data_IF_622123526464
#
_entry.id   IF_622123526464
#
_cell.length_a   1.000
_cell.length_b   1.000
_cell.length_c   1.000
_cell.angle_alpha   90.00
_cell.angle_beta   90.00
_cell.angle_gamma   90.00
#
_symmetry.space_group_name_H-M   'P 1'
#
loop_
_entity.id
_entity.type
_entity.pdbx_description
1 polymer ?
#
# COMPACT_ATOMS: atom_id res chain seq x y z
N UNK A 1 -1.18 21.55 13.81
CA UNK A 1 -2.73 21.03 14.75
C UNK A 1 -3.30 20.30 13.62
N UNK A 2 -3.74 21.14 12.51
CA UNK A 2 -4.86 20.42 11.52
C UNK A 2 -4.29 18.97 10.62
N UNK A 3 -3.07 18.99 10.90
CA UNK A 3 -2.33 17.47 9.80
C UNK A 3 -2.43 16.60 10.92
N UNK A 4 -2.34 16.66 12.14
CA UNK A 4 -2.47 15.23 13.45
C UNK A 4 -4.02 15.34 13.48
N UNK A 5 -4.83 16.27 13.44
CA UNK A 5 -6.34 15.63 13.33
C UNK A 5 -6.79 15.41 12.18
N UNK A 6 -6.08 15.46 11.03
CA UNK A 6 -6.55 14.24 9.67
C UNK A 6 -6.05 12.81 9.80
N UNK A 7 -4.69 13.15 10.60
CA UNK A 7 -4.31 11.17 10.54
C UNK A 7 -5.23 11.08 11.81
N UNK A 8 -5.48 11.68 12.58
CA UNK A 8 -6.40 10.77 13.37
C UNK A 8 -8.07 10.68 13.16
N UNK A 9 -8.60 11.23 12.38
CA UNK A 9 -9.51 11.14 11.81
C UNK A 9 -9.55 10.60 10.78
N UNK A 10 -8.34 9.76 10.13
CA UNK A 10 -8.31 8.82 9.13
C UNK A 10 -8.42 7.38 9.78
N UNK A 11 -7.41 7.39 11.04
CA UNK A 11 -7.44 6.48 11.66
C UNK A 11 -8.57 5.72 12.52
N UNK A 12 -9.30 7.05 13.16
CA UNK A 12 -10.52 6.87 13.69
C UNK A 12 -11.53 5.92 12.47
N UNK A 13 -11.84 6.59 11.36
CA UNK A 13 -12.74 6.55 10.53
C UNK A 13 -12.16 4.73 9.97
N UNK A 14 -11.06 4.22 9.74
CA UNK A 14 -10.84 2.82 9.30
C UNK A 14 -11.03 2.10 10.83
N UNK A 15 -10.86 2.91 11.53
CA UNK A 15 -11.56 1.45 12.71
C UNK A 15 -12.47 1.08 12.95
N UNK A 16 -13.45 2.32 12.70
CA UNK A 16 -14.86 2.14 12.80
C UNK A 16 -15.50 1.28 11.33
N UNK A 17 -14.89 1.32 10.45
CA UNK A 17 -15.10 0.79 9.42
C UNK A 17 -14.15 -1.04 9.49
N UNK A 18 -13.63 -1.26 10.02
CA UNK A 18 -13.07 -2.56 11.22
C UNK A 18 -11.76 -2.94 10.40
N UNK A 19 -11.40 -1.74 9.32
CA UNK A 19 -9.87 -2.07 8.51
C UNK A 19 -8.96 -3.16 9.48
N UNK A 20 -8.74 -2.19 11.19
CA UNK A 20 -7.89 -2.63 11.89
C UNK A 20 -8.16 -4.10 12.21
N UNK A 21 -9.44 -4.43 12.65
CA UNK A 21 -10.25 -5.63 12.84
C UNK A 21 -9.54 -6.81 11.89
N UNK A 22 -10.03 -6.72 10.25
CA UNK A 22 -9.33 -7.73 9.05
C UNK A 22 -8.15 -7.84 9.47
N UNK A 23 -7.56 -6.78 9.32
CA UNK A 23 -5.84 -6.78 9.39
C UNK A 23 -5.46 -7.65 10.71
N UNK A 24 -5.62 -7.56 11.64
CA UNK A 24 -5.22 -8.49 13.24
C UNK A 24 -5.71 -9.62 12.67
N UNK A 25 -6.72 -10.22 12.26
CA UNK A 25 -7.28 -11.30 11.64
C UNK A 25 -6.14 -11.70 10.58
N UNK A 26 -5.93 -11.07 9.03
CA UNK A 26 -4.98 -11.65 8.73
C UNK A 26 -3.41 -12.01 8.87
N UNK A 27 -3.37 -10.71 9.90
CA UNK A 27 -1.63 -10.95 10.33
C UNK A 27 -1.83 -12.31 11.13
N UNK A 28 -2.94 -12.24 11.70
CA UNK A 28 -2.84 -13.81 12.67
C UNK A 28 -2.68 -15.21 11.45
N UNK A 29 -3.82 -15.26 10.58
CA UNK A 29 -3.41 -16.29 9.78
C UNK A 29 -2.41 -16.09 9.05
N UNK A 30 -1.69 -15.50 8.66
CA UNK A 30 -0.37 -15.48 7.95
C UNK A 30 0.70 -16.03 8.91
N UNK A 31 0.63 -15.24 9.84
CA UNK A 31 1.32 -16.37 11.27
C UNK A 31 1.30 -17.64 11.52
N UNK A 32 0.71 -18.34 11.13
CA UNK A 32 0.19 -19.56 11.94
C UNK A 32 -0.05 -20.37 10.30
N UNK A 33 0.18 -19.72 9.64
CA UNK A 33 0.68 -20.24 8.09
C UNK A 33 2.10 -20.80 7.91
N UNK A 34 2.97 -19.17 7.99
CA UNK A 34 3.92 -19.33 7.90
C UNK A 34 4.89 -20.02 9.12
N UNK A 35 4.52 -20.52 10.46
CA UNK A 35 4.76 -21.37 11.37
C UNK A 35 4.59 -22.54 10.73
N UNK A 36 4.00 -22.93 9.88
CA UNK A 36 3.65 -24.79 9.59
C UNK A 36 4.81 -24.99 8.13
N UNK A 37 4.98 -23.56 7.16
CA UNK A 37 6.34 -24.06 6.62
C UNK A 37 7.16 -24.74 6.85
N UNK A 38 8.15 -25.26 5.90
CA UNK A 38 9.30 -25.69 5.85
C UNK A 38 10.30 -24.31 5.76
N UNK A 39 11.49 -24.74 6.23
CA UNK A 39 12.58 -23.37 6.30
C UNK A 39 12.96 -23.31 5.30
N UNK A 40 12.91 -23.87 4.10
CA UNK A 40 13.47 -23.12 2.46
C UNK A 40 12.44 -22.18 1.57
N UNK A 41 11.64 -22.67 2.07
CA UNK A 41 10.14 -21.91 1.51
C UNK A 41 10.22 -20.74 2.27
N UNK A 42 10.00 -20.25 3.79
CA UNK A 42 9.79 -19.65 4.56
C UNK A 42 10.03 -18.27 4.11
N UNK A 43 11.22 -18.26 3.77
CA UNK A 43 11.94 -16.66 3.50
C UNK A 43 11.23 -15.92 2.03
N UNK A 44 10.85 -16.58 1.01
CA UNK A 44 10.24 -16.66 -0.13
C UNK A 44 8.73 -16.01 0.14
N UNK A 45 8.12 -17.26 0.94
CA UNK A 45 6.98 -16.87 1.15
C UNK A 45 6.38 -15.67 1.89
N UNK A 46 7.53 -15.62 3.35
CA UNK A 46 7.08 -14.47 4.16
C UNK A 46 7.22 -13.00 3.24
N UNK A 47 8.49 -12.57 2.65
CA UNK A 47 8.29 -11.56 1.82
C UNK A 47 7.26 -11.84 0.64
N UNK A 48 6.73 -12.69 0.09
CA UNK A 48 5.33 -12.25 -1.06
C UNK A 48 4.27 -12.11 -0.51
N UNK A 49 4.23 -12.81 0.83
CA UNK A 49 3.01 -12.39 1.75
C UNK A 49 2.56 -10.33 1.80
N UNK A 50 3.77 -10.63 2.50
CA UNK A 50 3.63 -9.77 3.10
C UNK A 50 3.63 -8.11 2.32
N UNK A 51 4.40 -8.52 0.53
CA UNK A 51 3.29 -7.53 -0.46
C UNK A 51 2.56 -8.03 -0.52
N UNK A 52 1.89 -8.97 -1.00
CA UNK A 52 0.67 -8.79 -0.97
C UNK A 52 -0.79 -8.47 -0.61
N UNK A 53 -0.60 -8.29 0.52
CA UNK A 53 -1.70 -7.66 1.43
C UNK A 53 -1.04 -6.70 1.85
N UNK A 54 -0.09 -6.72 3.67
CA UNK A 54 0.47 -5.58 3.67
C UNK A 54 1.23 -3.94 3.14
N UNK A 55 1.33 -4.70 2.07
CA UNK A 55 2.15 -3.48 0.90
C UNK A 55 0.82 -3.08 0.06
N UNK A 56 -0.15 -4.11 -0.37
CA UNK A 56 -1.04 -3.76 -1.46
C UNK A 56 -2.78 -2.96 -0.53
N UNK A 57 -2.47 -3.32 0.80
CA UNK A 57 -3.64 -2.61 1.21
C UNK A 57 -3.96 -1.12 1.02
N UNK A 58 -3.44 -0.49 0.72
CA UNK A 58 -3.05 1.04 0.15
C UNK A 58 -4.24 1.40 -1.13
N UNK A 59 -3.79 0.06 -2.08
CA UNK A 59 -4.33 -0.16 -3.45
C UNK A 59 -5.66 -0.43 -3.81
N UNK A 60 -5.89 -1.42 -2.19
CA UNK A 60 -7.13 -2.38 -2.00
C UNK A 60 -8.40 -1.87 -1.50
N UNK A 61 -7.83 -0.77 -0.56
CA UNK A 61 -8.96 -0.40 0.32
C UNK A 61 -9.21 1.26 0.11
N UNK A 62 -8.13 2.03 -0.63
CA UNK A 62 -8.53 2.96 -0.65
C UNK A 62 -9.10 3.77 -1.29
N UNK A 63 -10.23 2.86 -2.34
CA UNK A 63 -11.48 3.06 -3.23
C UNK A 63 -12.61 3.00 -1.99
N UNK A 64 -12.40 1.75 -1.30
CA UNK A 64 -13.52 2.35 -0.37
C UNK A 64 -13.52 3.55 0.67
N UNK A 65 -12.43 3.44 1.45
CA UNK A 65 -12.32 5.02 2.39
C UNK A 65 -12.71 5.56 1.06
N UNK A 66 -12.47 6.17 0.06
CA UNK A 66 -12.76 7.82 -0.69
C UNK A 66 -13.95 7.33 -0.90
N UNK A 67 -14.89 6.56 -1.09
CA UNK A 67 -16.27 6.58 -1.79
C UNK A 67 -16.70 6.65 -0.48
N UNK A 68 -16.26 6.51 0.65
CA UNK A 68 -17.28 6.42 1.84
C UNK A 68 -16.99 7.65 2.41
N UNK A 69 -15.80 8.67 2.25
CA UNK A 69 -15.48 10.00 2.13
C UNK A 69 -16.46 10.63 1.17
N UNK A 70 -16.83 10.37 -0.24
CA UNK A 70 -18.15 10.95 -1.11
C UNK A 70 -19.01 10.64 -0.54
N UNK A 71 -19.62 10.03 0.05
CA UNK A 71 -21.09 9.46 0.54
C UNK A 71 -21.20 10.09 1.61
N UNK A 72 -20.07 10.44 2.80
CA UNK A 72 -21.11 10.96 3.85
C UNK A 72 -20.29 12.47 3.86
N UNK A 73 -19.82 13.35 2.69
CA UNK A 73 -19.66 14.61 2.42
C UNK A 73 -18.50 14.99 2.40
N UNK A 74 -17.53 14.52 3.47
CA UNK A 74 -16.26 14.52 3.54
C UNK A 74 -15.45 15.75 2.00
N UNK A 75 -15.82 15.38 1.45
CA UNK A 75 -14.94 15.96 0.09
C UNK A 75 -15.25 17.50 -0.12
N UNK A 76 -16.72 17.56 0.41
CA UNK A 76 -17.28 18.73 -0.11
C UNK A 76 -16.91 19.95 1.45
N UNK A 77 -16.43 18.79 2.42
CA UNK A 77 -16.45 19.41 4.04
C UNK A 77 -14.96 20.39 3.61
N UNK A 78 -14.10 19.16 3.05
CA UNK A 78 -12.66 19.61 3.01
C UNK A 78 -12.32 20.35 2.00
N UNK A 79 -12.84 20.65 0.60
CA UNK A 79 -12.58 21.93 -0.03
C UNK A 79 -12.94 23.21 0.52
N UNK A 80 -13.86 23.16 0.88
CA UNK A 80 -14.18 24.57 1.80
C UNK A 80 -13.45 24.56 3.02
N UNK A 81 -12.71 23.87 3.56
CA UNK A 81 -11.84 24.05 4.68
C UNK A 81 -9.93 24.67 4.23
N UNK A 82 -9.70 25.22 5.11
CA UNK A 82 -7.88 25.98 4.74
C UNK A 82 -7.24 24.77 4.92
N UNK A 83 -7.35 23.55 3.96
CA UNK A 83 -6.61 21.68 4.10
C UNK A 83 -5.94 22.14 2.72
N UNK A 84 -4.67 21.71 2.81
CA UNK A 84 -3.71 21.32 1.26
C UNK A 84 -4.13 20.46 0.93
N UNK A 85 -4.23 20.23 -0.45
CA UNK A 85 -4.07 18.51 -0.92
C UNK A 85 -3.31 17.55 -0.47
N UNK A 86 -2.01 18.40 -0.70
CA UNK A 86 -1.16 17.56 0.05
C UNK A 86 -0.86 17.08 1.51
N UNK A 87 -1.51 17.55 2.45
CA UNK A 87 -2.01 17.30 3.72
C UNK A 87 -2.99 15.93 3.50
N UNK A 88 -4.01 16.23 2.57
CA UNK A 88 -5.16 14.91 2.48
C UNK A 88 -4.40 13.90 2.00
N UNK A 89 -3.18 13.86 0.88
CA UNK A 89 -2.70 12.86 0.67
C UNK A 89 -1.76 12.23 1.46
N UNK A 90 -0.71 13.03 2.01
CA UNK A 90 0.19 12.79 3.48
C UNK A 90 -0.81 12.36 4.32
N UNK A 91 -1.66 12.41 4.73
CA UNK A 91 -2.48 11.47 5.91
C UNK A 91 -3.01 10.58 5.70
N UNK A 92 -3.73 10.45 4.13
CA UNK A 92 -3.93 8.51 3.44
C UNK A 92 -2.33 7.89 3.36
N UNK A 93 -1.14 8.41 3.53
CA UNK A 93 -0.54 7.41 3.30
C UNK A 93 0.55 7.30 4.42
N UNK A 94 0.01 8.56 5.33
CA UNK A 94 0.78 7.81 6.67
C UNK A 94 0.07 6.75 7.54
N UNK A 95 -1.44 7.05 7.42
CA UNK A 95 -2.53 6.51 8.29
C UNK A 95 -2.81 5.02 7.45
N UNK A 96 -2.18 4.84 6.09
CA UNK A 96 -2.26 3.69 5.51
C UNK A 96 -0.96 2.69 6.02
N UNK A 97 0.09 3.28 5.99
CA UNK A 97 1.51 3.17 5.75
C UNK A 97 2.04 2.54 7.27
N UNK A 98 1.06 2.73 8.60
CA UNK A 98 1.25 2.32 9.78
C UNK A 98 0.44 1.38 10.00
N UNK A 99 -0.35 1.39 9.29
CA UNK A 99 -1.43 -0.15 9.11
C UNK A 99 -0.77 -1.35 8.69
N UNK A 100 0.28 -0.84 7.39
CA UNK A 100 0.60 -1.94 6.72
C UNK A 100 2.68 -2.31 7.58
N UNK A 101 2.73 -0.97 8.01
CA UNK A 101 4.36 -1.39 8.51
C UNK A 101 3.95 -2.32 9.88
N UNK A 102 2.97 -1.86 10.26
CA UNK A 102 2.79 -2.87 12.11
C UNK A 102 2.38 -4.23 11.51
N UNK A 103 0.96 -4.36 10.83
CA UNK A 103 1.14 -5.68 10.21
C UNK A 103 2.80 -6.69 9.22
N UNK A 104 3.29 -5.95 8.36
CA UNK A 104 4.34 -6.70 7.54
C UNK A 104 5.60 -7.32 8.77
N UNK A 105 5.68 -6.05 9.59
CA UNK A 105 6.44 -6.44 10.54
C UNK A 105 5.93 -6.95 11.88
N UNK A 106 5.01 -7.13 11.82
CA UNK A 106 4.70 -8.25 12.81
C UNK A 106 4.78 -9.42 12.31
N UNK A 107 4.52 -9.70 10.74
CA UNK A 107 4.23 -11.14 9.70
C UNK A 107 6.05 -11.26 10.15
N UNK A 108 6.71 -10.55 9.93
CA UNK A 108 8.26 -10.85 9.46
C UNK A 108 9.14 -11.18 11.26
N UNK A 109 8.73 -10.61 12.05
CA UNK A 109 9.35 -11.16 13.27
C UNK A 109 8.84 -12.57 13.84
N UNK A 110 7.80 -12.86 14.03
CA UNK A 110 6.45 -14.18 14.50
C UNK A 110 7.01 -14.93 13.36
N UNK A 111 7.41 -15.02 11.79
CA UNK A 111 7.69 -16.39 11.34
C UNK A 111 9.22 -17.15 11.42
N UNK A 112 10.35 -16.31 12.19
CA UNK A 112 11.21 -16.26 12.83
C UNK A 112 12.37 -16.72 12.19
N UNK A 113 12.71 -15.46 11.80
CA UNK A 113 13.83 -15.25 10.55
C UNK A 113 14.82 -14.31 10.64
N UNK A 114 15.94 -14.41 9.92
CA UNK A 114 17.00 -13.20 9.91
C UNK A 114 16.92 -11.81 8.51
N UNK A 115 15.94 -11.98 8.40
CA UNK A 115 15.46 -10.84 7.91
C UNK A 115 16.27 -9.50 8.55
N UNK A 116 16.75 -8.54 7.40
CA UNK A 116 16.97 -7.18 7.98
C UNK A 116 15.53 -6.62 8.11
N UNK A 117 15.38 -6.27 9.15
CA UNK A 117 14.09 -5.88 9.45
C UNK A 117 13.97 -3.94 9.18
N UNK A 118 15.17 -3.64 9.04
CA UNK A 118 15.31 -1.93 8.74
C UNK A 118 14.79 -2.26 6.82
N UNK A 119 15.62 -3.46 6.11
CA UNK A 119 15.23 -3.20 4.58
C UNK A 119 13.70 -3.37 4.32
N UNK A 120 13.41 -4.38 5.16
CA UNK A 120 12.19 -4.85 5.23
C UNK A 120 11.34 -3.50 5.25
N UNK A 121 11.17 -3.10 6.15
CA UNK A 121 9.94 -1.83 6.82
C UNK A 121 10.44 -0.64 6.20
N UNK A 122 11.57 -1.01 5.83
CA UNK A 122 11.76 0.67 4.40
C UNK A 122 10.74 0.31 3.15
N UNK A 123 10.85 -1.28 2.68
CA UNK A 123 10.64 -1.68 1.34
C UNK A 123 8.98 -1.49 1.65
N UNK A 124 8.37 -1.92 3.45
CA UNK A 124 7.23 -1.48 3.09
C UNK A 124 6.38 -0.28 3.23
N UNK A 125 6.73 0.33 3.88
CA UNK A 125 6.75 1.95 4.30
C UNK A 125 6.52 2.45 2.26
N UNK A 126 7.04 2.44 1.72
CA UNK A 126 7.63 2.82 0.04
C UNK A 126 6.80 2.27 -0.38
N UNK A 127 6.07 1.17 -0.59
CA UNK A 127 5.27 0.11 -1.15
C UNK A 127 4.23 0.84 -0.59
N UNK A 128 3.81 0.50 0.22
CA UNK A 128 2.71 1.09 0.81
C UNK A 128 2.27 2.15 0.43
N UNK A 129 3.29 3.18 0.48
CA UNK A 129 2.92 4.62 -0.38
C UNK A 129 2.58 4.81 -1.36
N UNK A 130 3.37 3.94 -2.32
CA UNK A 130 3.05 3.84 -4.03
C UNK A 130 1.81 3.51 -4.09
N UNK A 131 1.79 2.30 -3.30
CA UNK A 131 0.09 1.89 -4.02
C UNK A 131 -1.27 2.49 -3.51
N UNK A 132 -1.22 3.29 -1.93
CA UNK A 132 -1.84 3.91 -1.41
C UNK A 132 -2.04 4.95 -2.56
N UNK A 133 -1.21 5.62 -3.13
CA UNK A 133 -1.40 6.99 -4.29
C UNK A 133 -2.03 5.91 -5.42
N UNK A 134 -1.14 4.91 -6.20
CA UNK A 134 -1.87 4.27 -6.88
C UNK A 134 -3.41 4.17 -6.82
N UNK A 135 -4.29 4.12 -5.37
CA UNK A 135 -5.24 3.39 -4.96
C UNK A 135 -6.58 4.87 -4.98
N UNK A 136 -5.59 6.14 -4.23
CA UNK A 136 -6.42 7.15 -5.18
C UNK A 136 -6.58 7.63 -6.05
N UNK A 137 -5.64 7.57 -7.27
CA UNK A 137 -5.88 7.61 -8.05
C UNK A 137 -6.67 7.25 -8.93
N UNK A 138 -7.32 5.88 -8.62
CA UNK A 138 -8.22 4.95 -9.18
C UNK A 138 -9.26 5.06 -9.00
N UNK A 139 -9.24 5.94 -7.41
CA UNK A 139 -10.85 6.10 -6.79
C UNK A 139 -11.36 7.30 -6.79
N UNK A 140 -10.59 8.21 -7.51
CA UNK A 140 -10.69 9.52 -8.22
C UNK A 140 -11.81 9.55 -8.93
N UNK A 141 -11.85 8.57 -10.09
CA UNK A 141 -12.95 8.82 -11.38
C UNK A 141 -14.14 7.58 -11.15
N UNK A 142 -13.81 7.23 -9.20
CA UNK A 142 -14.88 5.39 -9.71
C UNK A 142 -16.79 6.63 -8.68
N UNK A 143 -17.72 6.07 -8.72
CA UNK A 143 -18.71 6.50 -8.01
C UNK A 143 -19.23 5.34 -7.42
N UNK A 144 -18.44 3.97 -7.29
CA UNK A 144 -19.27 2.71 -6.88
C UNK A 144 -18.04 1.67 -6.55
N UNK A 145 -18.89 1.31 -5.26
CA UNK A 145 -18.13 0.00 -5.13
C UNK A 145 -17.63 -0.76 -5.92
N UNK A 146 -18.90 -1.15 -6.67
CA UNK A 146 -18.82 -2.43 -7.64
C UNK A 146 -17.70 -1.97 -9.14
N UNK A 147 -17.43 -0.84 -9.39
CA UNK A 147 -16.91 0.14 -10.60
C UNK A 147 -15.58 0.14 -9.92
N UNK A 148 -14.99 0.14 -8.67
CA UNK A 148 -13.68 -0.05 -7.97
C UNK A 148 -13.29 -1.22 -7.67
N UNK A 149 -13.99 -2.35 -7.26
CA UNK A 149 -13.33 -3.71 -7.75
C UNK A 149 -13.33 -4.02 -8.84
N UNK A 150 -13.95 -3.48 -9.58
CA UNK A 150 -13.89 -4.43 -11.23
C UNK A 150 -12.14 -3.56 -11.81
N UNK A 151 -11.94 -2.26 -11.09
CA UNK A 151 -10.43 -2.09 -11.69
C UNK A 151 -9.32 -2.08 -10.78
N UNK A 152 -9.85 -2.31 -9.63
CA UNK A 152 -8.59 -2.77 -8.55
C UNK A 152 -7.85 -4.19 -8.79
N UNK A 153 -9.01 -4.77 -9.47
CA UNK A 153 -8.82 -6.52 -9.66
C UNK A 153 -7.49 -6.34 -10.82
N UNK A 154 -7.66 -5.55 -11.66
CA UNK A 154 -6.63 -6.16 -13.09
C UNK A 154 -5.19 -5.60 -12.80
N UNK A 155 -5.52 -3.98 -11.67
CA UNK A 155 -4.10 -3.48 -11.34
C UNK A 155 -3.73 -4.38 -9.82
N UNK A 156 -4.39 -4.75 -9.45
CA UNK A 156 -3.36 -6.30 -8.57
C UNK A 156 -3.08 -7.27 -9.33
N UNK A 157 -3.79 -7.87 -10.23
CA UNK A 157 -2.92 -8.86 -11.37
C UNK A 157 -1.73 -7.89 -12.17
N UNK A 158 -1.68 -6.88 -12.41
CA UNK A 158 -0.62 -6.55 -12.79
C UNK A 158 0.51 -6.14 -11.82
N UNK A 159 0.18 -5.50 -10.80
CA UNK A 159 0.90 -5.73 -9.49
C UNK A 159 1.81 -6.63 -9.25
N UNK A 160 0.87 -8.08 -9.24
CA UNK A 160 1.61 -9.15 -8.48
C UNK A 160 1.88 -10.85 -9.50
N UNK A 161 1.66 -10.46 -10.93
CA UNK A 161 2.12 -11.30 -11.69
C UNK A 161 3.45 -10.95 -11.87
N UNK A 162 4.44 -9.19 -11.93
CA UNK A 162 5.25 -9.59 -12.25
C UNK A 162 6.64 -10.34 -11.67
N UNK A 163 5.52 -10.60 -10.07
CA UNK A 163 6.54 -10.78 -8.61
C UNK A 163 6.46 -12.64 -8.70
N UNK A 164 5.33 -13.18 -9.14
CA UNK A 164 5.53 -15.11 -9.48
C UNK A 164 6.50 -15.45 -10.50
N UNK A 165 6.75 -14.35 -11.48
CA UNK A 165 7.45 -14.40 -12.36
C UNK A 165 8.79 -14.84 -12.12
N UNK A 166 9.33 -13.42 -10.88
CA UNK A 166 10.82 -13.07 -10.61
C UNK A 166 10.84 -14.33 -9.51
N UNK A 167 9.99 -14.30 -8.83
CA UNK A 167 9.97 -15.70 -7.40
C UNK A 167 10.69 -17.04 -8.66
N UNK A 168 10.12 -17.25 -9.75
CA UNK A 168 9.93 -18.53 -10.01
C UNK A 168 11.65 -18.42 -11.19
N UNK A 169 12.66 -17.47 -10.92
CA UNK A 169 13.84 -16.95 -11.12
C UNK A 169 13.98 -17.06 -12.64
N UNK A 170 12.95 -16.05 -13.08
CA UNK A 170 13.15 -15.70 -14.45
C UNK A 170 13.57 -14.05 -13.93
N UNK A 171 15.17 -13.81 -14.23
CA UNK A 171 15.87 -12.51 -13.71
C UNK A 171 16.30 -11.31 -14.55
N UNK A 172 15.34 -10.59 -15.18
CA UNK A 172 16.14 -9.77 -16.52
C UNK A 172 16.11 -8.61 -16.20
N UNK A 173 16.76 -7.70 -16.33
CA UNK A 173 17.38 -6.36 -16.49
C UNK A 173 15.90 -5.67 -16.48
N UNK A 174 15.17 -5.85 -17.93
CA UNK A 174 14.14 -5.01 -17.69
C UNK A 174 13.08 -4.90 -16.96
N UNK A 175 12.64 -6.58 -16.35
CA UNK A 175 11.90 -6.56 -15.00
C UNK A 175 11.79 -5.82 -14.11
N UNK A 176 13.24 -4.92 -13.38
CA UNK A 176 13.66 -4.09 -12.61
C UNK A 176 12.69 -2.73 -12.63
N UNK A 177 12.67 -2.24 -14.02
CA UNK A 177 11.69 -1.57 -14.13
C UNK A 177 10.41 -1.46 -13.77
N UNK A 178 9.77 -2.61 -13.47
CA UNK A 178 8.50 -2.48 -12.45
C UNK A 178 8.36 -2.38 -10.99
N UNK A 179 7.80 -1.44 -10.40
CA UNK A 179 7.79 -1.27 -9.21
C UNK A 179 7.55 -2.14 -8.21
N UNK A 180 7.28 -3.56 -8.25
CA UNK A 180 6.75 -4.35 -7.79
C UNK A 180 8.09 -5.17 -7.35
N UNK A 181 8.63 -5.65 -8.62
CA UNK A 181 9.75 -6.34 -8.38
C UNK A 181 11.13 -5.41 -7.81
N UNK A 182 11.11 -3.90 -7.61
CA UNK A 182 12.38 -3.24 -7.32
C UNK A 182 11.74 -3.40 -6.01
N UNK A 183 10.58 -2.74 -5.12
CA UNK A 183 10.20 -3.49 -4.00
C UNK A 183 10.31 -4.29 -3.63
N UNK A 184 10.29 -5.77 -4.27
CA UNK A 184 10.73 -6.61 -3.45
C UNK A 184 11.91 -7.20 -2.85
N UNK A 185 13.03 -6.21 -4.23
CA UNK A 185 14.36 -6.29 -4.31
C UNK A 185 14.88 -6.09 -2.99
N UNK A 186 14.27 -4.70 -2.84
CA UNK A 186 14.65 -3.93 -1.25
C UNK A 186 13.98 -4.61 -0.47
N UNK A 187 12.58 -5.22 -0.29
CA UNK A 187 12.21 -6.43 0.58
C UNK A 187 13.67 -7.17 0.97
N UNK A 188 13.91 -7.91 0.43
CA UNK A 188 14.65 -8.73 0.46
C UNK A 188 16.48 -7.98 0.77
N UNK A 189 16.49 -7.07 1.09
CA UNK A 189 17.46 -6.36 1.31
C UNK A 189 19.08 -6.82 0.19
N UNK A 190 18.46 -7.11 -1.37
CA UNK A 190 19.33 -6.29 -1.92
C UNK A 190 19.39 -5.14 -2.90
N UNK A 191 20.56 -4.39 -2.26
CA UNK A 191 20.01 -2.59 -2.52
C UNK A 191 20.97 -2.62 -3.68
N UNK A 192 19.75 -2.68 -4.59
CA UNK A 192 20.30 -2.15 -5.93
C UNK A 192 20.15 -0.61 -6.53
N UNK A 193 20.94 0.21 -6.68
CA UNK A 193 20.85 1.89 -6.75
C UNK A 193 19.36 2.00 -8.25
N UNK A 194 19.70 0.97 -8.84
CA UNK A 194 18.44 0.70 -10.14
C UNK A 194 17.11 0.46 -9.39
N UNK A 195 16.91 -0.10 -8.67
CA UNK A 195 15.40 -0.26 -7.80
C UNK A 195 15.42 0.53 -6.64
N UNK A 196 16.18 1.94 -6.00
CA UNK A 196 15.56 3.04 -5.69
C UNK A 196 15.36 4.13 -6.28
N UNK A 197 16.02 4.06 -7.85
CA UNK A 197 16.42 5.45 -8.40
C UNK A 197 14.26 5.05 -9.46
N UNK A 198 13.77 3.36 -9.63
CA UNK A 198 12.61 3.27 -10.13
C UNK A 198 11.81 3.80 -9.37
N UNK A 199 11.83 3.30 -8.28
CA UNK A 199 11.00 3.75 -7.18
C UNK A 199 10.59 5.06 -6.58
N UNK A 200 11.44 5.79 -6.56
CA UNK A 200 11.83 7.08 -6.77
C UNK A 200 10.77 8.21 -7.98
N UNK A 201 10.85 7.50 -8.72
CA UNK A 201 10.88 8.28 -10.22
C UNK A 201 8.99 8.02 -10.12
N UNK A 202 8.79 6.10 -9.46
CA UNK A 202 7.47 5.60 -9.70
C UNK A 202 6.66 6.52 -8.63
N UNK A 203 7.04 6.47 -7.49
CA UNK A 203 6.18 7.47 -5.76
C UNK A 203 5.89 8.85 -6.88
N UNK A 204 7.21 9.59 -7.14
CA UNK A 204 6.95 10.93 -7.68
C UNK A 204 5.88 10.89 -8.92
N UNK A 205 5.73 10.05 -9.68
CA UNK A 205 5.15 9.86 -11.00
C UNK A 205 3.39 9.85 -10.19
N UNK A 206 2.95 8.86 -9.42
CA UNK A 206 2.22 8.42 -8.78
C UNK A 206 1.34 9.58 -7.82
N UNK A 207 2.81 10.46 -7.43
CA UNK A 207 2.31 11.70 -6.34
C UNK A 207 1.75 12.81 -7.27
N UNK A 208 2.11 13.11 -8.16
CA UNK A 208 1.73 14.14 -9.38
C UNK A 208 0.58 13.70 -9.69
N UNK A 209 0.05 12.41 -10.30
CA UNK A 209 -0.72 12.01 -10.48
C UNK A 209 -2.31 12.03 -9.34
N UNK A 210 -2.09 11.68 -8.37
CA UNK A 210 -2.62 11.83 -7.52
C UNK A 210 -3.30 13.14 -7.00
N UNK A 211 -1.96 14.39 -6.94
CA UNK A 211 -2.50 15.85 -6.63
C UNK A 211 -3.70 16.06 -7.49
N UNK A 212 -3.48 15.70 -9.09
CA UNK A 212 -4.19 16.04 -10.33
C UNK A 212 -5.70 15.45 -9.76
N UNK A 213 -5.61 13.91 -8.99
CA UNK A 213 -6.95 13.48 -9.27
C UNK A 213 -7.91 13.94 -8.05
N UNK A 214 -7.28 14.14 -7.08
CA UNK A 214 -7.76 14.66 -5.65
C UNK A 214 -8.40 16.84 -5.80
N UNK A 215 -7.45 17.04 -6.57
CA UNK A 215 -7.67 18.99 -7.26
C UNK A 215 -9.29 18.31 -7.97
N UNK A 216 -9.18 17.46 -8.73
CA UNK A 216 -10.92 17.16 -9.62
C UNK A 216 -11.84 16.94 -8.73
N UNK A 217 -11.44 15.74 -7.24
CA UNK A 217 -12.38 15.44 -6.48
C UNK A 217 -13.42 16.53 -5.85
N UNK A 218 -12.16 17.89 -5.20
CA UNK A 218 -12.46 19.39 -4.38
C UNK A 218 -13.52 19.89 -5.25
N UNK A 219 -13.64 20.19 -6.44
CA UNK A 219 -13.75 21.12 -7.30
C UNK A 219 -15.29 20.51 -7.69
N UNK A 220 -15.96 19.68 -7.42
CA UNK A 220 -17.37 18.82 -7.59
C UNK A 220 -18.32 18.88 -6.77
#
# INVERSE_FOLDING_TARGET
>A
MKFKSLILGDIRQQYKYGFYALYTLFTLVYITVLRILPMPWKELCTTTLIFSDPVLIGLMFMGAIILFEKSEKVMQALAVSPISIHAYILSKVISIGLISLLSGVLIALFSGMEHSYIHLAVGIMLGSALFTLVGISLSAFISTMNNFMLIMVPTLIISVAPISVYTMGYKSGAMLLHPSISLIELMSGNISVMSLMVISIWCIAMYIFSCLSVKKMMTI
#
